data_IF_869581916441
#
_entry.id   IF_869581916441
#
_cell.length_a   1.000
_cell.length_b   1.000
_cell.length_c   1.000
_cell.angle_alpha   90.00
_cell.angle_beta   90.00
_cell.angle_gamma   90.00
#
_symmetry.space_group_name_H-M   'P 1'
#
loop_
_entity.id
_entity.type
_entity.pdbx_description
1 polymer ?
#
# COMPACT_ATOMS: atom_id res chain seq x y z
N UNK A 1 -16.40 6.18 -29.83
CA UNK A 1 -15.99 7.25 -29.78
C UNK A 1 -15.57 7.88 -28.60
N UNK A 2 -14.21 7.96 -27.83
CA UNK A 2 -14.09 8.74 -26.89
C UNK A 2 -14.12 10.19 -26.74
N UNK A 3 -15.46 10.50 -25.30
CA UNK A 3 -15.16 11.81 -24.80
C UNK A 3 -14.46 11.82 -23.29
N UNK A 4 -14.12 12.54 -23.23
CA UNK A 4 -12.92 12.62 -22.06
C UNK A 4 -13.12 13.24 -20.91
N UNK A 5 -12.81 12.51 -19.34
CA UNK A 5 -13.10 12.26 -18.08
C UNK A 5 -12.74 13.67 -17.31
N UNK A 6 -12.22 14.69 -18.10
CA UNK A 6 -11.77 16.16 -17.58
C UNK A 6 -12.86 17.38 -17.32
N UNK A 7 -12.94 18.10 -16.36
CA UNK A 7 -13.15 19.20 -15.75
C UNK A 7 -14.48 18.91 -14.62
N UNK A 8 -13.93 18.46 -13.55
CA UNK A 8 -14.85 18.93 -12.07
C UNK A 8 -13.69 19.48 -11.20
N UNK A 9 -13.38 20.34 -10.89
CA UNK A 9 -12.75 20.80 -9.87
C UNK A 9 -12.50 22.68 -9.91
N UNK A 10 -12.98 23.17 -10.95
CA UNK A 10 -13.43 24.34 -10.99
C UNK A 10 -14.49 24.77 -10.37
N UNK A 11 -14.96 25.54 -9.07
CA UNK A 11 -15.91 26.02 -8.16
C UNK A 11 -15.62 26.34 -7.10
N UNK A 12 -14.09 27.38 -6.50
CA UNK A 12 -14.23 27.65 -5.23
C UNK A 12 -13.49 28.91 -5.09
N UNK A 13 -13.03 29.45 -6.10
CA UNK A 13 -12.88 30.97 -5.52
C UNK A 13 -13.49 31.76 -7.54
N UNK A 14 -14.33 32.40 -7.55
CA UNK A 14 -14.15 33.49 -7.86
C UNK A 14 -15.18 34.71 -7.76
N UNK A 15 -14.42 35.50 -6.88
CA UNK A 15 -15.06 37.06 -6.49
C UNK A 15 -15.73 37.42 -7.62
N UNK A 16 -17.16 37.88 -7.33
CA UNK A 16 -17.98 38.57 -8.24
C UNK A 16 -18.31 38.64 -9.33
N UNK A 17 -18.72 37.41 -9.67
CA UNK A 17 -20.00 37.51 -10.89
C UNK A 17 -20.70 36.45 -10.40
N UNK A 18 -21.84 36.90 -10.86
CA UNK A 18 -23.31 36.19 -10.53
C UNK A 18 -23.19 34.95 -9.37
N UNK A 19 -23.90 35.06 -8.26
CA UNK A 19 -24.25 34.05 -7.75
C UNK A 19 -25.12 33.37 -8.14
N UNK A 20 -24.96 32.32 -8.85
CA UNK A 20 -25.64 30.95 -9.22
C UNK A 20 -27.02 30.52 -7.75
N UNK A 21 -27.95 30.72 -7.74
CA UNK A 21 -28.74 30.57 -6.68
C UNK A 21 -29.09 28.91 -6.33
N UNK A 22 -28.44 28.43 -7.44
CA UNK A 22 -28.60 26.87 -7.16
C UNK A 22 -27.20 26.46 -8.09
N UNK A 23 -26.92 25.13 -7.43
CA UNK A 23 -25.13 24.53 -8.20
C UNK A 23 -25.64 23.72 -9.20
N UNK A 24 -24.58 24.55 -10.16
CA UNK A 24 -25.15 23.82 -11.50
C UNK A 24 -24.86 22.36 -11.88
N UNK A 25 -24.16 21.25 -10.76
CA UNK A 25 -24.45 19.98 -10.56
C UNK A 25 -25.00 19.67 -9.62
N UNK A 26 -26.41 20.08 -9.71
CA UNK A 26 -27.32 19.58 -8.62
C UNK A 26 -28.60 18.65 -9.48
N UNK A 27 -28.37 18.62 -10.76
CA UNK A 27 -29.08 17.67 -11.72
C UNK A 27 -27.87 16.57 -12.43
N UNK A 28 -26.49 16.76 -11.87
CA UNK A 28 -25.63 16.11 -12.24
C UNK A 28 -25.22 14.31 -10.81
N UNK A 29 -25.78 13.57 -11.46
CA UNK A 29 -25.68 12.27 -11.00
C UNK A 29 -24.05 11.86 -10.76
N UNK A 30 -24.04 11.96 -9.32
CA UNK A 30 -22.17 11.28 -9.29
C UNK A 30 -22.04 10.05 -9.95
N UNK A 31 -21.54 10.26 -11.24
CA UNK A 31 -21.36 8.95 -11.90
C UNK A 31 -20.86 7.75 -10.92
N UNK A 32 -21.39 6.33 -10.97
CA UNK A 32 -21.53 4.85 -10.14
C UNK A 32 -20.14 4.76 -10.25
N UNK A 33 -19.53 4.82 -9.10
CA UNK A 33 -17.91 4.52 -9.34
C UNK A 33 -18.20 2.92 -8.36
N UNK A 34 -17.55 2.13 -9.00
CA UNK A 34 -17.70 0.35 -7.92
C UNK A 34 -16.84 1.15 -6.88
N UNK A 35 -17.64 -0.09 -6.18
CA UNK A 35 -17.18 0.09 -5.05
C UNK A 35 -15.19 -0.34 -4.53
N UNK A 36 -15.32 -1.44 -5.72
CA UNK A 36 -14.17 -1.93 -5.51
C UNK A 36 -13.23 -1.03 -6.71
N UNK A 37 -12.31 -0.68 -6.29
CA UNK A 37 -10.93 -0.31 -7.10
C UNK A 37 -10.54 -1.05 -8.27
N UNK A 38 -10.42 -0.88 -9.60
CA UNK A 38 -9.95 -2.09 -10.33
C UNK A 38 -8.67 -2.28 -10.30
N UNK A 39 -7.67 -1.58 -9.56
CA UNK A 39 -6.04 -1.80 -9.39
C UNK A 39 -6.08 -2.90 -8.77
N UNK A 40 -5.68 -3.91 -9.44
CA UNK A 40 -5.02 -4.89 -8.73
C UNK A 40 -3.76 -5.26 -8.65
N UNK A 41 -3.44 -5.08 -7.14
CA UNK A 41 -2.09 -5.61 -6.34
C UNK A 41 -1.29 -6.66 -7.20
N UNK A 42 -0.32 -6.65 -7.57
CA UNK A 42 0.90 -7.56 -7.60
C UNK A 42 0.73 -8.96 -6.76
N UNK A 43 0.69 -10.02 -7.40
CA UNK A 43 0.44 -11.15 -6.62
C UNK A 43 1.92 -11.43 -5.79
N UNK A 44 2.55 -12.38 -4.55
CA UNK A 44 3.86 -12.10 -3.85
C UNK A 44 5.19 -12.64 -4.90
N UNK A 45 4.60 -13.56 -5.73
CA UNK A 45 5.90 -14.16 -6.29
C UNK A 45 6.01 -12.87 -7.75
N UNK A 46 5.01 -11.82 -8.12
CA UNK A 46 4.99 -11.05 -9.30
C UNK A 46 6.06 -9.67 -8.67
N UNK A 47 5.65 -9.58 -6.89
CA UNK A 47 6.43 -8.31 -6.51
C UNK A 47 7.65 -8.89 -6.60
N UNK A 48 8.23 -10.09 -6.26
CA UNK A 48 9.66 -10.70 -5.39
C UNK A 48 10.38 -10.29 -7.68
N UNK A 49 9.90 -10.76 -8.35
CA UNK A 49 10.59 -10.92 -9.16
C UNK A 49 10.73 -9.65 -10.06
N UNK A 50 9.51 -8.69 -9.59
CA UNK A 50 10.13 -6.76 -10.20
C UNK A 50 11.11 -6.79 -8.82
N UNK A 51 11.04 -6.84 -7.70
CA UNK A 51 12.28 -6.89 -6.97
C UNK A 51 13.33 -7.01 -7.09
N UNK A 52 13.59 -8.40 -7.42
CA UNK A 52 15.06 -8.81 -7.98
C UNK A 52 15.23 -7.82 -9.39
N UNK A 53 14.55 -7.98 -10.42
CA UNK A 53 15.09 -7.17 -11.46
C UNK A 53 15.71 -5.50 -11.00
N UNK A 54 14.96 -5.27 -9.91
CA UNK A 54 15.20 -3.44 -9.81
C UNK A 54 16.72 -3.63 -8.77
N UNK A 55 16.70 -4.91 -8.49
CA UNK A 55 17.83 -5.12 -7.18
C UNK A 55 19.08 -5.06 -8.24
N UNK A 56 19.01 -5.91 -9.60
CA UNK A 56 19.91 -6.47 -10.90
C UNK A 56 20.14 -5.62 -11.97
N UNK A 57 19.90 -4.22 -11.73
CA UNK A 57 19.66 -3.17 -12.44
C UNK A 57 20.67 -2.47 -12.54
N UNK A 58 21.15 -1.99 -13.37
CA UNK A 58 22.84 -1.17 -13.55
C UNK A 58 22.47 0.23 -12.67
N UNK A 59 20.85 0.82 -12.63
CA UNK A 59 20.58 1.97 -12.28
C UNK A 59 20.43 1.84 -10.33
N UNK A 60 21.29 1.98 -9.55
CA UNK A 60 21.41 2.28 -8.21
C UNK A 60 19.84 3.07 -7.63
N UNK A 61 19.26 3.73 -7.87
CA UNK A 61 17.38 4.02 -7.37
C UNK A 61 16.76 3.61 -7.65
N UNK A 62 16.53 2.35 -8.83
CA UNK A 62 15.92 1.27 -9.03
C UNK A 62 15.31 0.61 -7.70
N UNK A 63 16.34 -0.56 -7.41
CA UNK A 63 15.81 -0.93 -6.01
C UNK A 63 15.28 -0.26 -5.56
N UNK A 64 16.18 1.01 -4.50
CA UNK A 64 15.16 1.76 -3.77
C UNK A 64 13.76 2.49 -3.99
N UNK A 65 13.73 3.10 -4.90
CA UNK A 65 12.39 3.15 -5.74
C UNK A 65 11.23 1.76 -5.30
N UNK A 66 11.72 0.67 -6.35
CA UNK A 66 10.74 -0.14 -5.79
C UNK A 66 10.75 -0.33 -4.22
N UNK A 67 11.54 -0.71 -3.81
CA UNK A 67 11.44 -0.83 -1.92
C UNK A 67 10.72 0.49 -1.48
N UNK A 68 10.62 1.50 -1.70
CA UNK A 68 10.25 2.63 -1.17
C UNK A 68 8.55 2.45 -1.28
N UNK A 69 8.46 2.18 -2.73
CA UNK A 69 6.83 1.70 -3.07
C UNK A 69 6.09 0.75 -2.67
N UNK A 70 7.18 -0.46 -2.71
CA UNK A 70 6.08 -1.62 -2.44
C UNK A 70 6.41 -2.31 -1.32
N UNK A 71 7.43 -2.02 -0.36
CA UNK A 71 7.83 -2.25 1.33
C UNK A 71 7.21 -1.18 2.14
N UNK A 72 7.18 0.03 1.83
CA UNK A 72 6.82 1.09 3.05
C UNK A 72 5.50 1.60 2.17
N UNK A 73 4.55 1.21 1.30
CA UNK A 73 3.90 1.52 0.32
C UNK A 73 4.17 3.43 0.26
N UNK A 74 5.00 4.00 0.34
CA UNK A 74 5.03 5.24 -0.20
C UNK A 74 3.90 5.95 -1.23
N UNK A 75 3.61 6.90 -1.56
CA UNK A 75 2.84 7.54 -2.64
C UNK A 75 4.03 8.03 -3.46
N UNK A 76 4.05 7.81 -4.59
CA UNK A 76 5.25 8.47 -5.58
C UNK A 76 5.44 9.91 -5.29
N UNK A 77 5.07 10.70 -4.80
CA UNK A 77 4.94 12.09 -4.16
C UNK A 77 6.10 12.18 -3.58
N UNK A 78 5.49 11.83 -2.26
CA UNK A 78 6.66 11.54 -0.85
C UNK A 78 7.82 10.67 -1.52
N UNK A 79 7.66 10.04 -2.18
CA UNK A 79 8.68 8.96 -2.59
C UNK A 79 10.27 9.48 -3.14
N UNK A 80 9.52 10.25 -3.90
CA UNK A 80 10.16 11.50 -5.28
C UNK A 80 10.77 12.35 -3.69
N UNK A 81 10.07 12.93 -3.69
CA UNK A 81 10.14 14.32 -2.33
C UNK A 81 11.58 13.98 -1.34
N UNK A 82 11.98 12.51 -0.81
CA UNK A 82 12.31 12.30 -0.11
C UNK A 82 13.97 12.58 -0.01
N UNK A 83 14.71 13.34 1.16
CA UNK A 83 16.13 13.34 0.73
C UNK A 83 17.44 13.01 1.90
N UNK A 84 18.19 13.29 2.00
CA UNK A 84 18.93 12.18 2.97
C UNK A 84 18.72 12.80 4.14
N UNK A 85 18.74 13.71 4.53
CA UNK A 85 18.12 14.94 5.57
C UNK A 85 17.23 14.61 6.45
N UNK A 86 16.36 13.78 5.41
CA UNK A 86 14.88 12.86 5.88
C UNK A 86 15.10 11.36 6.99
N UNK A 87 16.37 11.09 6.72
CA UNK A 87 16.82 9.96 7.25
C UNK A 87 16.76 9.87 8.84
N UNK A 88 16.56 9.30 10.04
CA UNK A 88 16.81 9.42 11.45
C UNK A 88 17.17 8.48 12.09
N UNK A 89 17.05 8.09 13.19
CA UNK A 89 16.80 7.41 14.07
C UNK A 89 15.97 7.43 15.55
N UNK A 90 14.88 6.41 15.50
CA UNK A 90 14.20 7.19 16.82
C UNK A 90 13.95 5.55 17.64
N UNK A 91 14.48 5.57 18.56
CA UNK A 91 14.33 4.96 20.12
C UNK A 91 15.10 3.57 19.54
N UNK A 92 16.43 3.86 18.80
CA UNK A 92 17.21 2.80 18.32
C UNK A 92 16.64 2.32 17.13
N UNK A 93 15.33 2.60 15.86
CA UNK A 93 15.37 2.25 15.11
C UNK A 93 15.95 3.10 13.61
N UNK A 94 15.89 2.61 12.75
CA UNK A 94 16.17 3.38 11.19
C UNK A 94 14.79 4.00 11.40
N UNK A 95 14.29 5.40 10.86
CA UNK A 95 13.47 5.79 10.57
C UNK A 95 12.84 6.78 9.14
N UNK A 96 11.95 6.66 8.55
CA UNK A 96 12.27 8.04 7.52
C UNK A 96 10.86 9.01 7.42
N UNK A 97 11.70 10.28 7.80
CA UNK A 97 10.40 11.38 7.89
C UNK A 97 10.20 11.40 6.51
N UNK A 98 8.43 11.33 6.50
CA UNK A 98 8.30 11.40 5.11
C UNK A 98 6.42 12.42 5.29
N UNK A 99 7.07 13.81 4.39
CA UNK A 99 6.18 14.74 4.40
C UNK A 99 5.04 14.53 3.49
N UNK A 100 3.90 14.40 3.51
CA UNK A 100 2.77 13.73 3.02
C UNK A 100 1.74 15.23 2.88
N UNK A 101 0.46 15.03 2.49
CA UNK A 101 -0.61 15.96 2.04
C UNK A 101 -0.36 17.05 3.14
N UNK A 102 -0.58 18.70 2.83
CA UNK A 102 -0.56 19.84 3.85
C UNK A 102 0.72 19.52 4.79
N UNK A 103 1.93 19.42 3.87
CA UNK A 103 3.03 19.15 4.53
C UNK A 103 3.59 18.72 6.06
N UNK A 104 2.32 17.76 6.47
CA UNK A 104 2.77 17.36 7.80
C UNK A 104 3.36 15.93 7.59
N UNK A 105 4.33 15.83 8.52
CA UNK A 105 5.42 14.88 8.57
C UNK A 105 4.80 13.56 9.01
N UNK A 106 5.24 12.35 8.74
CA UNK A 106 4.83 11.25 9.49
C UNK A 106 6.43 10.40 9.49
N UNK A 107 6.68 9.82 10.57
CA UNK A 107 7.56 8.91 10.81
C UNK A 107 7.34 7.21 9.84
N UNK A 108 8.41 7.16 9.32
CA UNK A 108 7.96 5.71 8.67
C UNK A 108 9.16 4.65 8.72
N UNK A 109 9.16 3.64 9.72
CA UNK A 109 10.29 2.65 10.04
C UNK A 109 10.37 2.12 9.17
N UNK A 110 12.12 1.68 9.35
CA UNK A 110 13.06 1.24 7.71
C UNK A 110 13.07 0.29 7.91
N UNK A 111 12.25 -0.84 7.18
CA UNK A 111 12.94 -2.22 7.37
C UNK A 111 14.45 -2.51 6.74
N UNK A 112 15.34 -3.40 7.33
CA UNK A 112 16.47 -3.64 6.72
C UNK A 112 16.56 -3.90 5.58
N UNK A 113 15.62 -4.31 4.62
CA UNK A 113 15.88 -4.25 3.41
C UNK A 113 15.74 -3.04 2.70
N UNK A 114 15.14 -2.29 3.14
CA UNK A 114 14.90 -0.90 2.60
C UNK A 114 15.90 0.25 2.82
N UNK A 115 16.35 0.17 3.90
CA UNK A 115 17.60 0.70 4.55
C UNK A 115 18.65 0.26 3.57
N UNK A 116 19.51 -0.70 3.32
CA UNK A 116 20.37 -1.31 2.67
C UNK A 116 20.04 -0.68 1.26
N UNK A 117 18.42 -1.03 0.59
CA UNK A 117 18.32 -0.32 -0.62
C UNK A 117 18.72 1.57 -1.10
N UNK A 118 17.91 1.62 -0.10
CA UNK A 118 18.62 3.74 0.37
C UNK A 118 19.62 3.90 0.17
N UNK A 119 21.15 3.08 1.42
CA UNK A 119 22.21 3.16 1.23
C UNK A 119 22.69 3.40 -0.20
N UNK A 120 22.50 1.83 -1.39
CA UNK A 120 22.99 1.96 -2.27
C UNK A 120 22.51 3.10 -3.11
N UNK A 121 21.33 3.62 -3.10
CA UNK A 121 20.83 4.82 -4.33
C UNK A 121 21.64 6.12 -3.41
N UNK A 122 21.82 5.83 -2.03
CA UNK A 122 22.70 6.97 -1.59
C UNK A 122 23.97 7.16 -1.88
N UNK A 123 24.77 6.12 -2.18
CA UNK A 123 25.55 5.80 -2.43
C UNK A 123 26.69 7.01 -1.80
N UNK A 124 26.85 6.91 -0.58
CA UNK A 124 28.38 7.67 0.41
C UNK A 124 27.58 9.06 0.37
N UNK A 125 26.80 9.52 -0.34
CA UNK A 125 26.44 11.23 -0.49
C UNK A 125 26.46 11.58 0.93
N UNK A 126 26.26 12.73 1.65
CA UNK A 126 25.77 13.30 2.58
C UNK A 126 24.49 13.97 2.92
N UNK A 127 24.07 14.82 1.51
CA UNK A 127 23.47 15.53 1.11
C UNK A 127 22.27 15.41 -0.30
N UNK A 128 21.32 15.59 0.06
CA UNK A 128 19.96 15.86 -1.66
C UNK A 128 19.44 14.94 -1.37
N UNK A 129 18.51 14.49 -2.80
CA UNK A 129 17.93 13.45 -2.68
C UNK A 129 18.16 12.53 -2.95
N UNK A 130 17.38 11.16 -1.86
CA UNK A 130 17.77 9.62 -1.85
C UNK A 130 17.59 9.41 -3.21
N UNK A 131 16.61 9.70 -4.29
CA UNK A 131 15.94 9.49 -5.97
C UNK A 131 16.88 10.11 -6.64
N UNK A 132 17.69 9.84 -7.19
CA UNK A 132 18.11 11.04 -8.55
C UNK A 132 17.58 10.98 -10.13
N UNK A 133 17.35 11.49 -11.02
CA UNK A 133 17.49 11.21 -12.18
C UNK A 133 18.65 11.20 -12.86
N UNK A 134 18.63 11.03 -14.26
CA UNK A 134 20.19 10.96 -14.75
C UNK A 134 20.81 11.90 -14.54
N UNK A 135 20.64 13.34 -14.71
CA UNK A 135 21.15 14.68 -14.49
C UNK A 135 21.55 14.55 -13.10
N UNK A 136 21.68 14.07 -12.14
CA UNK A 136 21.81 14.49 -10.66
C UNK A 136 21.21 15.28 -9.71
N UNK A 137 19.76 15.13 -10.27
CA UNK A 137 18.67 16.01 -9.48
C UNK A 137 17.90 14.97 -8.84
N UNK A 138 17.16 15.66 -8.35
CA UNK A 138 15.80 15.16 -7.55
C UNK A 138 14.83 14.32 -8.60
N UNK A 139 14.66 13.13 -8.31
CA UNK A 139 13.89 11.99 -9.82
C UNK A 139 12.13 12.97 -9.77
N UNK A 140 11.66 13.27 -10.56
CA UNK A 140 10.70 13.44 -10.99
C UNK A 140 9.36 12.05 -10.69
N UNK A 141 8.52 12.88 -10.30
CA UNK A 141 6.99 11.27 -10.81
C UNK A 141 6.86 10.54 -12.23
N UNK A 142 7.40 11.81 -13.05
CA UNK A 142 6.96 10.50 -14.63
C UNK A 142 8.47 10.09 -14.73
N UNK A 143 9.61 10.31 -14.43
CA UNK A 143 10.90 9.79 -14.60
C UNK A 143 10.68 8.55 -14.02
N UNK A 144 10.51 8.52 -12.49
CA UNK A 144 10.30 7.12 -11.26
C UNK A 144 9.08 6.36 -11.97
N UNK A 145 8.23 6.78 -12.60
CA UNK A 145 7.19 6.19 -13.34
C UNK A 145 7.64 5.71 -14.59
N UNK A 146 8.44 5.85 -15.06
CA UNK A 146 8.80 5.35 -16.14
C UNK A 146 10.26 4.39 -15.83
N UNK A 147 10.88 4.38 -14.99
CA UNK A 147 11.74 3.53 -14.47
C UNK A 147 11.12 2.26 -13.95
N UNK A 148 10.31 2.66 -13.61
CA UNK A 148 9.50 1.18 -12.86
C UNK A 148 8.81 0.62 -13.86
N UNK A 149 8.17 1.09 -15.37
CA UNK A 149 7.96 0.07 -16.28
C UNK A 149 8.78 -0.57 -16.86
N UNK A 150 10.10 0.67 -16.63
CA UNK A 150 11.53 -0.42 -17.28
C UNK A 150 11.57 -1.68 -16.85
N UNK A 151 12.04 -1.66 -15.41
CA UNK A 151 12.12 -2.61 -14.72
C UNK A 151 10.94 -4.19 -14.73
N UNK A 152 9.71 -3.87 -14.68
CA UNK A 152 8.74 -4.47 -15.30
C UNK A 152 8.86 -5.11 -16.33
N UNK A 153 9.16 -4.03 -17.26
CA UNK A 153 9.68 -5.07 -18.66
C UNK A 153 11.13 -6.05 -18.77
N UNK A 154 11.79 -5.35 -18.14
CA UNK A 154 13.60 -6.67 -17.56
C UNK A 154 12.70 -7.39 -17.27
N UNK A 155 12.03 -7.82 -16.20
CA UNK A 155 11.89 -9.17 -16.11
C UNK A 155 11.39 -10.25 -16.40
N UNK A 156 11.63 -11.14 -15.62
CA UNK A 156 11.74 -12.70 -16.72
C UNK A 156 10.11 -12.85 -16.70
N UNK A 157 9.67 -12.54 -16.25
CA UNK A 157 7.70 -13.13 -15.98
C UNK A 157 6.92 -11.68 -16.74
N UNK A 158 6.07 -12.49 -17.50
CA UNK A 158 4.81 -10.95 -17.76
C UNK A 158 4.79 -10.31 -16.79
N UNK A 159 5.04 -8.92 -16.47
CA UNK A 159 4.10 -7.93 -15.54
C UNK A 159 3.16 -7.53 -15.81
N UNK A 160 1.79 -6.95 -15.09
CA UNK A 160 1.38 -6.45 -15.93
C UNK A 160 2.07 -4.40 -16.27
N UNK A 161 0.92 -3.73 -16.54
CA UNK A 161 1.18 -2.13 -17.13
C UNK A 161 1.21 -1.67 -15.83
N UNK A 162 2.95 -1.28 -15.42
CA UNK A 162 3.14 -0.59 -13.93
C UNK A 162 2.81 0.59 -13.39
N UNK A 163 2.04 0.68 -12.49
CA UNK A 163 1.92 2.36 -11.82
C UNK A 163 1.86 2.13 -10.53
N UNK A 164 2.69 3.23 -10.07
CA UNK A 164 2.98 3.52 -8.88
C UNK A 164 2.19 3.36 -7.54
N UNK A 165 0.63 3.38 -7.90
CA UNK A 165 -0.70 2.80 -6.79
C UNK A 165 -0.84 1.73 -6.92
N UNK A 166 -0.16 0.49 -7.81
CA UNK A 166 -0.31 -0.74 -7.97
C UNK A 166 0.75 -1.56 -6.84
N UNK A 167 2.63 -0.56 -6.57
CA UNK A 167 2.61 -0.68 -5.68
C UNK A 167 2.13 -0.78 -4.06
N UNK A 168 2.09 -0.12 -3.85
CA UNK A 168 1.18 0.68 -2.68
C UNK A 168 -0.24 -0.26 -2.37
N UNK A 169 -0.70 -0.62 -3.73
CA UNK A 169 -2.16 -1.73 -2.94
C UNK A 169 -1.41 -3.17 -2.87
N UNK A 170 -0.30 -3.77 -3.61
CA UNK A 170 0.50 -4.88 -2.99
C UNK A 170 0.63 -4.50 -1.88
N UNK A 171 1.56 -3.55 -1.47
CA UNK A 171 2.07 -3.59 -0.09
C UNK A 171 0.61 -4.20 0.93
N UNK A 172 -0.61 -2.51 0.70
CA UNK A 172 -1.60 -2.83 1.42
C UNK A 172 -1.69 -4.63 1.46
N UNK A 173 -2.13 -5.22 0.39
CA UNK A 173 -2.84 -6.86 0.23
C UNK A 173 -1.68 -7.78 1.26
N UNK A 174 -0.26 -7.36 0.94
CA UNK A 174 0.53 -7.98 1.87
C UNK A 174 0.43 -7.98 3.02
N UNK A 175 0.63 -6.84 3.82
CA UNK A 175 0.01 -6.96 4.82
C UNK A 175 -1.22 -7.41 5.37
N UNK A 176 -2.73 -7.22 4.44
CA UNK A 176 -3.27 -8.24 4.97
C UNK A 176 -3.16 -9.76 4.95
N UNK A 177 -2.83 -9.87 3.72
CA UNK A 177 -2.17 -11.43 3.67
C UNK A 177 -1.49 -11.98 4.90
N UNK A 178 -0.63 -11.22 5.43
CA UNK A 178 0.10 -11.83 6.98
C UNK A 178 -0.63 -11.47 7.64
N UNK A 179 -1.79 -11.43 7.73
CA UNK A 179 -2.37 -11.60 9.10
C UNK A 179 -2.69 -9.75 9.95
N UNK A 180 -2.01 -9.30 9.67
CA UNK A 180 -2.17 -7.48 10.23
C UNK A 180 -3.33 -7.15 10.13
N UNK A 181 -4.15 -6.71 11.33
CA UNK A 181 -4.99 -6.17 11.57
C UNK A 181 -5.68 -5.05 10.58
N UNK A 182 -6.94 -4.66 9.99
CA UNK A 182 -6.88 -3.50 8.76
C UNK A 182 -6.39 -2.26 9.41
N UNK A 183 -6.33 -2.04 10.91
CA UNK A 183 -5.96 -1.05 11.88
C UNK A 183 -4.45 -0.35 11.37
N UNK A 184 -3.92 -1.88 12.00
CA UNK A 184 -2.91 -1.22 11.40
C UNK A 184 -2.03 -1.11 10.17
N UNK A 185 -2.91 -1.74 9.13
CA UNK A 185 -2.46 -1.78 7.57
C UNK A 185 -2.68 -0.12 7.44
N UNK A 186 -3.81 0.15 7.50
CA UNK A 186 -4.29 1.75 7.44
C UNK A 186 -3.08 2.76 8.33
N UNK A 187 -2.94 2.88 9.60
CA UNK A 187 -1.51 3.28 10.17
C UNK A 187 -0.02 3.16 9.06
N UNK A 188 -0.03 1.97 8.98
CA UNK A 188 1.08 1.96 8.17
C UNK A 188 0.97 2.20 6.41
N UNK A 189 0.07 2.28 6.02
CA UNK A 189 -0.33 2.92 4.78
C UNK A 189 -0.43 4.46 4.40
N UNK A 190 -0.57 5.04 5.93
CA UNK A 190 -0.67 6.55 5.90
C UNK A 190 -2.21 6.91 5.31
N UNK A 191 -3.02 6.56 5.56
CA UNK A 191 -4.35 6.84 4.88
C UNK A 191 -4.74 7.28 5.18
N UNK A 192 -5.08 8.86 5.40
CA UNK A 192 -5.36 9.69 5.74
C UNK A 192 -6.85 9.83 6.38
N UNK A 193 -7.02 9.67 7.51
CA UNK A 193 -8.08 9.84 8.13
C UNK A 193 -7.73 11.45 8.29
N UNK A 194 -8.55 12.14 8.48
CA UNK A 194 -8.00 13.94 8.89
C UNK A 194 -8.26 14.01 10.32
N UNK A 195 -7.96 14.00 11.17
CA UNK A 195 -7.47 14.06 12.70
C UNK A 195 -7.65 13.16 13.96
N UNK A 196 -7.41 13.24 14.57
CA UNK A 196 -5.57 13.23 15.49
C UNK A 196 -6.02 11.73 17.08
N UNK A 197 -4.85 11.53 17.24
CA UNK A 197 -5.20 10.88 18.31
C UNK A 197 -5.89 11.54 19.23
N UNK A 198 -7.16 10.74 19.65
CA UNK A 198 -8.09 11.14 20.70
C UNK A 198 -7.00 10.44 21.96
N UNK A 199 -6.49 11.72 22.58
CA UNK A 199 -5.82 11.94 24.33
C UNK A 199 -7.32 10.72 25.18
N UNK A 200 -6.75 9.59 25.29
CA UNK A 200 -7.07 8.94 26.47
C UNK A 200 -7.15 7.28 26.60
N UNK A 201 -5.82 6.96 26.48
CA UNK A 201 -5.65 5.61 27.16
C UNK A 201 -4.25 5.39 27.79
N UNK A 202 -4.21 5.02 29.05
CA UNK A 202 -3.06 4.96 29.64
C UNK A 202 -1.29 4.72 29.13
N UNK A 203 -0.23 4.68 29.74
CA UNK A 203 0.83 4.04 29.07
C UNK A 203 0.78 2.79 29.88
N UNK A 204 0.54 1.83 28.45
CA UNK A 204 1.42 0.57 28.47
C UNK A 204 2.89 0.67 29.19
N UNK A 205 2.87 0.09 30.63
CA UNK A 205 4.38 -0.11 31.44
C UNK A 205 4.91 -1.44 30.95
N UNK A 206 5.74 -1.17 29.93
CA UNK A 206 6.56 -2.37 29.02
C UNK A 206 7.51 -2.46 30.85
N UNK A 207 7.22 -4.03 30.89
CA UNK A 207 8.20 -4.31 31.93
C UNK A 207 9.28 -4.88 31.36
N UNK A 208 10.44 -4.65 32.17
CA UNK A 208 11.73 -4.71 31.62
C UNK A 208 12.14 -5.91 32.67
N UNK A 209 12.43 -7.05 31.54
CA UNK A 209 13.06 -8.35 32.16
C UNK A 209 13.61 -8.90 31.14
N UNK A 210 14.82 -8.15 31.24
CA UNK A 210 16.00 -9.41 30.31
C UNK A 210 15.79 -11.06 30.42
N UNK A 211 15.63 -12.03 29.46
CA UNK A 211 17.07 -12.34 29.45
C UNK A 211 17.89 -12.86 27.90
N UNK A 212 19.19 -13.76 28.41
CA UNK A 212 20.04 -14.01 27.39
C UNK A 212 19.95 -14.78 26.40
N UNK A 213 20.38 -14.99 25.53
CA UNK A 213 20.93 -16.16 24.16
C UNK A 213 19.49 -16.65 23.53
N UNK A 214 19.81 -16.77 21.77
CA UNK A 214 19.73 -17.21 21.09
C UNK A 214 18.67 -18.36 20.83
N UNK A 215 17.69 -18.13 20.69
CA UNK A 215 16.73 -18.89 19.22
C UNK A 215 15.73 -17.84 18.77
N UNK A 216 15.61 -18.01 17.29
CA UNK A 216 14.77 -17.39 16.19
C UNK A 216 13.09 -17.33 17.33
N UNK A 217 12.74 -15.78 16.65
CA UNK A 217 11.20 -15.47 17.49
C UNK A 217 10.22 -15.92 17.01
N UNK A 218 9.68 -17.24 18.01
CA UNK A 218 8.61 -17.96 17.77
C UNK A 218 7.30 -17.18 18.45
N UNK A 219 6.41 -16.60 17.88
CA UNK A 219 5.47 -16.06 18.48
C UNK A 219 4.33 -16.79 19.31
N UNK A 220 3.46 -16.57 20.23
CA UNK A 220 3.05 -17.73 21.61
C UNK A 220 1.95 -17.98 20.70
N UNK A 221 1.19 -18.84 21.25
CA UNK A 221 0.35 -19.43 20.15
C UNK A 221 -1.34 -18.37 21.31
N UNK A 222 -2.27 -17.90 20.55
CA UNK A 222 -3.22 -17.22 20.72
C UNK A 222 -3.91 -17.81 21.63
N UNK A 223 -4.32 -17.08 23.27
CA UNK A 223 -5.11 -17.72 23.98
C UNK A 223 -6.65 -18.07 23.38
N UNK A 224 -7.61 -19.10 23.14
CA UNK A 224 -8.78 -19.46 22.94
C UNK A 224 -9.66 -18.84 23.95
N UNK A 225 -10.60 -17.82 23.47
CA UNK A 225 -11.52 -17.05 23.93
C UNK A 225 -12.97 -17.74 23.62
N UNK A 226 -13.65 -18.38 23.90
CA UNK A 226 -14.54 -18.56 24.38
C UNK A 226 -15.85 -18.82 23.13
N UNK A 227 -15.87 -19.54 23.20
CA UNK A 227 -17.56 -19.95 22.11
C UNK A 227 -18.76 -19.49 22.94
N UNK A 228 -19.30 -19.11 22.54
CA UNK A 228 -20.72 -18.54 23.59
C UNK A 228 -22.24 -18.88 22.13
N UNK A 229 -23.49 -19.47 22.47
CA UNK A 229 -23.88 -20.58 21.79
C UNK A 229 -24.76 -20.19 20.70
N UNK A 230 -24.93 -21.00 19.71
CA UNK A 230 -25.54 -21.27 18.13
C UNK A 230 -27.02 -21.12 18.39
N UNK A 231 -28.22 -20.35 18.45
CA UNK A 231 -29.15 -20.50 18.98
C UNK A 231 -29.38 -21.01 17.48
N UNK A 232 -30.25 -22.30 17.31
CA UNK A 232 -30.64 -23.05 16.16
C UNK A 232 -32.00 -22.93 15.09
N UNK A 233 -31.80 -22.88 13.80
CA UNK A 233 -32.84 -22.52 12.96
C UNK A 233 -33.31 -23.96 12.77
N UNK A 234 -34.35 -24.32 12.48
CA UNK A 234 -34.96 -25.91 11.89
C UNK A 234 -34.87 -26.30 10.83
N UNK A 235 -34.08 -27.65 10.25
CA UNK A 235 -33.73 -28.64 8.86
C UNK A 235 -35.54 -28.98 8.81
N UNK A 236 -35.80 -28.09 7.80
CA UNK A 236 -36.86 -29.09 6.90
C UNK A 236 -36.25 -30.38 6.05
N UNK A 237 -37.18 -31.18 6.76
CA UNK A 237 -36.48 -32.53 5.99
C UNK A 237 -37.50 -32.98 4.61
N UNK A 238 -37.18 -32.92 3.56
CA UNK A 238 -37.77 -33.61 2.56
C UNK A 238 -37.98 -34.92 2.46
N UNK A 239 -38.73 -35.99 2.43
CA UNK A 239 -39.06 -37.11 2.31
C UNK A 239 -37.77 -37.13 0.91
N UNK A 240 -37.81 -38.53 1.09
CA UNK A 240 -36.95 -40.05 0.00
C UNK A 240 -38.23 -40.57 0.06
N UNK A 241 -39.20 -40.43 -1.16
CA UNK A 241 -39.78 -41.82 -1.83
C UNK A 241 -39.16 -42.45 -3.01
N UNK A 242 -39.37 -44.01 -2.80
CA UNK A 242 -38.26 -44.57 -3.37
C UNK A 242 -39.46 -45.63 -4.72
N UNK A 243 -38.80 -44.94 -6.26
CA UNK A 243 -38.70 -46.48 -6.88
C UNK A 243 -39.98 -46.52 -7.72
N UNK A 244 -40.67 -47.46 -8.76
CA UNK A 244 -38.96 -48.25 -9.37
C UNK A 244 -39.12 -47.95 -10.66
N UNK A 245 -37.71 -48.44 -11.73
CA UNK A 245 -37.87 -49.29 -12.72
C UNK A 245 -38.52 -48.96 -14.20
N UNK A 246 -37.68 -48.71 -15.27
CA UNK A 246 -37.58 -49.31 -16.40
C UNK A 246 -36.84 -48.21 -17.72
N UNK A 247 -36.30 -48.85 -18.56
CA UNK A 247 -35.47 -49.43 -19.18
C UNK A 247 -34.94 -49.57 -20.70
N UNK A 248 -34.46 -49.77 -21.37
CA UNK A 248 -33.57 -49.96 -22.78
C UNK A 248 -32.66 -48.96 -23.15
N UNK A 249 -31.66 -48.95 -23.07
CA UNK A 249 -30.83 -49.80 -24.09
C UNK A 249 -31.21 -49.37 -25.55
N UNK A 250 -29.84 -48.58 -26.39
CA UNK A 250 -29.82 -48.84 -27.77
C UNK A 250 -29.27 -47.68 -28.66
N UNK A 251 -28.05 -48.09 -29.01
CA UNK A 251 -27.34 -47.39 -29.88
C UNK A 251 -26.96 -46.02 -30.03
#
# INVERSE_FOLDING_TARGET
MAASAATLSHDRDAGNAGVLEHSPAEHVFRPHVPAESPTLGLSHLQFEVLLTAARESDNRNDFALVAMLGLLGLRIFEATGTSIQDLGEEHGHRVLHVTGKGNRITLVPLPPAVGRAIERAVDGRTTGPILRNTHDQRMDRHAATRRLRRQAEASVVRLPQMHPHMLRHTFVTTMLDAGVDLRDVQIAARHADPAPPCATTAPATISTATPTTSSPPIWPPAHNCGSGPRTGMPRRVRRRDSGPDSGAAVA
#
